data_IF_703964797330
#
_entry.id   IF_703964797330
#
_cell.length_a   1.000
_cell.length_b   1.000
_cell.length_c   1.000
_cell.angle_alpha   90.00
_cell.angle_beta   90.00
_cell.angle_gamma   90.00
#
_symmetry.space_group_name_H-M   'P 1'
#
loop_
_entity.id
_entity.type
_entity.pdbx_description
1 polymer ?
#
# COMPACT_ATOMS: atom_id res chain seq x y z
N UNK A 1 10.36 16.46 -0.60
CA UNK A 1 8.69 16.99 -0.42
C UNK A 1 8.12 17.26 0.78
N UNK A 2 8.37 16.07 1.99
CA UNK A 2 8.73 16.01 3.22
C UNK A 2 9.46 15.70 4.22
N UNK A 3 10.04 16.95 4.96
CA UNK A 3 11.61 16.83 5.22
C UNK A 3 11.32 15.69 6.46
N UNK A 4 10.38 16.27 7.75
CA UNK A 4 9.96 15.70 8.40
C UNK A 4 9.28 14.22 8.59
N UNK A 5 9.55 13.74 7.26
CA UNK A 5 8.26 12.37 7.13
C UNK A 5 10.21 11.18 7.48
N UNK A 6 9.75 10.46 7.63
CA UNK A 6 10.38 9.54 8.33
C UNK A 6 10.06 8.09 7.41
N UNK A 7 11.04 6.64 7.20
CA UNK A 7 10.86 5.93 6.44
C UNK A 7 10.55 4.93 6.94
N UNK A 8 9.52 4.08 7.13
CA UNK A 8 9.36 2.73 8.46
C UNK A 8 9.71 1.65 7.31
N UNK A 9 8.61 0.99 6.44
CA UNK A 9 9.44 -0.05 5.78
C UNK A 9 7.92 -0.21 4.47
N UNK A 10 8.48 -1.05 3.83
CA UNK A 10 7.65 -1.12 2.43
C UNK A 10 7.45 -2.34 1.60
N UNK A 11 6.84 -3.27 2.16
CA UNK A 11 6.50 -4.76 1.93
C UNK A 11 5.75 -4.64 0.86
N UNK A 12 6.21 -6.00 -0.58
CA UNK A 12 5.16 -6.14 -1.67
C UNK A 12 4.17 -6.91 -1.46
N UNK A 13 3.12 -6.44 -1.66
CA UNK A 13 1.73 -7.37 -1.65
C UNK A 13 0.93 -7.64 -2.89
N UNK A 14 0.02 -8.67 -3.07
CA UNK A 14 -0.33 -9.45 -4.09
C UNK A 14 -0.28 -8.56 -5.68
N UNK A 15 -1.11 -7.40 -5.46
CA UNK A 15 -1.31 -6.83 -6.91
C UNK A 15 -0.53 -5.19 -6.42
N UNK A 16 0.53 -5.34 -5.63
CA UNK A 16 1.23 -3.52 -5.62
C UNK A 16 1.98 -3.72 -4.20
N UNK A 17 1.93 -2.65 -3.88
CA UNK A 17 2.77 -2.56 -2.64
C UNK A 17 2.37 -1.56 -1.82
N UNK A 18 2.93 -1.05 -0.56
CA UNK A 18 2.50 -0.10 0.54
C UNK A 18 3.68 0.56 1.23
N UNK A 19 3.86 1.41 1.55
CA UNK A 19 4.82 1.80 2.10
C UNK A 19 4.29 3.02 3.85
N UNK A 20 4.90 2.34 4.58
CA UNK A 20 4.45 3.16 6.17
C UNK A 20 5.70 4.52 6.28
N UNK A 21 5.03 5.48 6.79
CA UNK A 21 5.62 6.63 6.58
C UNK A 21 5.33 7.19 7.71
N UNK A 22 5.80 7.62 8.64
CA UNK A 22 6.01 8.30 10.23
C UNK A 22 5.94 9.97 9.88
N UNK A 23 4.82 10.49 9.95
CA UNK A 23 5.17 12.10 9.84
C UNK A 23 4.19 13.05 10.48
N UNK A 24 4.47 13.63 10.68
CA UNK A 24 3.64 14.77 11.71
C UNK A 24 2.68 15.59 11.46
N UNK A 25 1.98 15.15 9.78
CA UNK A 25 1.01 16.06 8.89
C UNK A 25 0.56 14.95 8.31
N UNK A 26 -1.16 14.04 8.56
CA UNK A 26 -1.64 13.30 7.39
C UNK A 26 -1.37 13.68 5.94
N UNK A 27 -0.73 12.93 5.46
CA UNK A 27 -1.33 13.35 3.53
C UNK A 27 -2.75 13.29 3.21
N UNK A 28 -2.94 14.27 2.41
CA UNK A 28 -3.99 14.52 1.50
C UNK A 28 -3.84 13.37 0.29
N UNK A 29 -5.11 13.63 -0.28
CA UNK A 29 -5.29 12.63 -1.21
C UNK A 29 -4.06 13.68 -3.09
N UNK A 30 -4.09 14.84 -2.50
CA UNK A 30 -3.18 15.68 -3.13
C UNK A 30 -1.76 15.72 -3.16
N UNK A 31 -1.44 15.47 -2.02
CA UNK A 31 0.34 15.05 -1.44
C UNK A 31 0.34 13.53 -2.04
N UNK A 32 -0.55 12.73 -2.89
CA UNK A 32 -0.30 11.57 -3.47
C UNK A 32 0.23 11.82 -4.79
N UNK A 33 -0.76 12.82 -5.08
CA UNK A 33 -0.47 13.33 -6.86
C UNK A 33 0.92 14.16 -6.83
N UNK A 34 1.01 14.84 -5.41
CA UNK A 34 2.84 15.43 -5.75
C UNK A 34 3.71 14.32 -5.80
N UNK A 35 3.63 13.29 -5.14
CA UNK A 35 4.59 12.42 -4.70
C UNK A 35 4.72 11.86 -5.99
N UNK A 36 3.52 11.26 -6.45
CA UNK A 36 3.79 10.90 -8.08
C UNK A 36 4.07 11.49 -8.65
N UNK A 37 4.28 12.40 -9.15
CA UNK A 37 4.32 13.35 -9.69
C UNK A 37 6.29 13.48 -9.65
N UNK A 38 6.80 13.70 -8.37
CA UNK A 38 7.89 14.00 -8.34
C UNK A 38 8.53 12.55 -8.59
N UNK A 39 7.97 11.17 -8.01
CA UNK A 39 8.71 9.92 -8.62
C UNK A 39 8.52 9.76 -9.85
N UNK A 40 7.46 10.37 -10.79
CA UNK A 40 7.98 9.81 -12.13
C UNK A 40 9.17 10.83 -13.04
N UNK A 41 9.53 12.28 -12.08
CA UNK A 41 10.27 13.27 -12.46
C UNK A 41 11.83 12.25 -12.12
N UNK A 42 11.95 11.90 -11.04
CA UNK A 42 13.49 11.09 -10.13
C UNK A 42 13.01 9.56 -11.45
N UNK A 43 12.48 8.95 -11.86
CA UNK A 43 12.12 7.85 -12.78
C UNK A 43 12.95 8.87 -14.32
N UNK A 44 12.44 9.62 -14.55
CA UNK A 44 12.84 9.91 -15.72
C UNK A 44 14.24 10.21 -15.88
N UNK A 45 15.47 10.27 -14.75
CA UNK A 45 16.64 10.47 -14.29
C UNK A 45 17.51 9.75 -14.88
N UNK A 46 16.66 7.73 -14.64
CA UNK A 46 17.35 6.77 -15.17
C UNK A 46 18.23 6.63 -14.65
N UNK A 47 18.51 6.97 -13.25
CA UNK A 47 19.86 6.49 -12.28
C UNK A 47 19.85 4.85 -12.08
N UNK A 48 21.23 4.42 -11.29
CA UNK A 48 21.12 3.05 -11.29
C UNK A 48 21.17 2.62 -9.32
N UNK A 49 20.74 2.14 -9.32
CA UNK A 49 20.23 1.18 -8.06
C UNK A 49 21.05 0.28 -8.19
N UNK A 50 21.93 0.73 -6.60
CA UNK A 50 23.66 -0.37 -5.89
C UNK A 50 22.78 -0.68 -5.06
N UNK A 51 23.25 -2.16 -4.87
CA UNK A 51 22.94 -3.34 -3.99
C UNK A 51 24.50 -3.04 -3.52
N UNK A 52 24.68 -2.84 -2.10
CA UNK A 52 26.01 -3.51 -1.35
C UNK A 52 25.24 -4.13 0.07
N UNK A 53 25.97 -5.72 0.69
CA UNK A 53 25.63 -6.06 1.00
C UNK A 53 26.80 -5.31 2.27
N UNK A 54 26.55 -5.49 3.85
CA UNK A 54 27.15 -4.48 4.89
C UNK A 54 27.12 -5.33 5.94
N UNK A 55 27.82 -5.29 6.32
CA UNK A 55 28.01 -5.83 8.04
C UNK A 55 27.03 -5.08 9.24
N UNK A 56 26.39 -5.46 9.78
CA UNK A 56 25.14 -4.87 10.92
C UNK A 56 25.63 -3.15 11.51
N UNK A 57 26.68 -3.73 12.23
CA UNK A 57 27.81 -2.11 12.92
C UNK A 57 27.58 -0.75 11.80
N UNK A 58 28.23 -1.49 10.72
CA UNK A 58 28.29 0.02 9.44
C UNK A 58 26.75 0.53 9.29
N UNK A 59 25.67 -0.62 9.52
CA UNK A 59 24.48 -0.22 9.09
C UNK A 59 23.67 0.64 9.89
N UNK A 60 24.36 0.02 11.00
CA UNK A 60 23.84 0.61 12.34
C UNK A 60 24.59 2.33 12.69
N UNK A 61 25.23 2.56 12.40
CA UNK A 61 26.06 3.90 12.34
C UNK A 61 25.38 4.49 10.96
N UNK A 62 25.41 4.25 9.72
CA UNK A 62 24.61 4.94 8.84
C UNK A 62 23.29 5.54 8.82
N UNK A 63 22.17 4.67 9.69
CA UNK A 63 21.08 4.66 9.84
C UNK A 63 20.80 5.92 11.11
N UNK A 64 22.21 6.00 12.11
CA UNK A 64 22.36 6.61 12.74
C UNK A 64 22.46 7.98 12.51
N UNK A 65 23.62 8.00 12.05
CA UNK A 65 24.06 9.42 11.44
C UNK A 65 22.74 10.21 10.96
N UNK A 66 22.32 9.23 9.40
CA UNK A 66 20.53 9.75 8.90
C UNK A 66 19.26 10.08 10.29
N UNK A 67 19.65 10.00 11.05
CA UNK A 67 18.38 9.58 12.30
C UNK A 67 17.41 9.11 11.65
N UNK A 68 17.09 7.68 10.99
CA UNK A 68 16.35 6.70 10.73
C UNK A 68 16.21 5.95 11.95
N UNK A 69 15.50 6.40 12.61
CA UNK A 69 14.81 5.59 14.15
C UNK A 69 14.25 4.46 13.81
N UNK A 70 13.27 4.19 13.07
CA UNK A 70 12.13 2.91 12.59
C UNK A 70 13.31 2.15 11.88
N UNK A 71 14.51 2.21 11.13
CA UNK A 71 15.15 1.72 10.57
C UNK A 71 16.43 0.67 11.82
N UNK A 72 16.57 1.66 12.72
CA UNK A 72 17.72 1.10 13.81
C UNK A 72 16.25 0.06 14.33
N UNK A 73 15.10 0.15 15.71
CA UNK A 73 14.41 -0.31 15.79
C UNK A 73 13.64 -1.81 14.82
N UNK A 74 14.25 -1.91 13.67
CA UNK A 74 13.86 -2.95 13.03
C UNK A 74 15.05 -4.05 13.07
N UNK A 75 16.60 -2.95 12.72
CA UNK A 75 17.32 -3.73 12.78
C UNK A 75 17.86 -4.78 13.90
N UNK A 76 17.13 -4.01 15.53
CA UNK A 76 17.40 -4.70 17.16
C UNK A 76 16.47 -6.09 16.89
N UNK A 77 15.27 -6.35 15.90
CA UNK A 77 14.87 -7.81 15.72
C UNK A 77 15.79 -8.45 14.82
N UNK A 78 16.80 -8.58 13.58
CA UNK A 78 17.24 -9.18 13.27
C UNK A 78 18.48 -10.03 14.16
N UNK A 79 18.70 -11.05 13.57
CA UNK A 79 20.24 -11.73 13.81
C UNK A 79 21.25 -11.01 13.73
N UNK A 80 22.05 -11.29 14.93
CA UNK A 80 23.43 -10.21 15.13
C UNK A 80 24.44 -10.48 14.08
N UNK A 81 24.43 -11.59 13.58
CA UNK A 81 25.44 -12.25 12.62
C UNK A 81 24.94 -11.34 10.64
N UNK A 82 23.68 -11.32 11.08
CA UNK A 82 23.20 -11.23 9.41
C UNK A 82 24.00 -9.76 8.59
N UNK A 83 24.44 -9.96 7.77
CA UNK A 83 24.76 -9.00 6.89
C UNK A 83 23.82 -8.53 6.32
N UNK A 84 23.10 -7.31 5.79
CA UNK A 84 21.97 -6.34 5.23
C UNK A 84 22.58 -5.85 4.27
N UNK A 85 21.25 -5.72 3.58
CA UNK A 85 21.10 -5.19 1.94
C UNK A 85 20.69 -4.12 1.90
N UNK A 86 21.59 -2.99 1.61
CA UNK A 86 21.41 -1.60 1.63
C UNK A 86 21.23 -1.53 0.19
N UNK A 87 20.76 -0.55 -0.32
CA UNK A 87 20.04 0.08 -1.75
C UNK A 87 20.16 1.26 -1.95
N UNK A 88 20.79 1.82 -2.64
CA UNK A 88 21.18 3.19 -2.53
C UNK A 88 20.99 4.12 -4.21
N UNK A 89 20.15 4.84 -3.69
CA UNK A 89 19.45 5.67 -4.86
C UNK A 89 19.99 6.97 -5.03
N UNK A 90 21.29 7.38 -5.38
CA UNK A 90 21.98 8.26 -5.29
C UNK A 90 21.64 9.02 -3.77
N UNK A 91 21.71 9.68 -3.08
CA UNK A 91 21.44 10.31 -1.89
C UNK A 91 20.87 9.73 -0.85
N UNK A 92 19.60 8.73 -1.60
CA UNK A 92 19.01 8.30 -0.61
C UNK A 92 19.17 6.70 -0.48
N UNK A 93 19.08 6.21 0.66
CA UNK A 93 19.74 4.92 1.39
C UNK A 93 18.03 4.16 1.58
N UNK A 94 17.96 3.12 1.57
CA UNK A 94 16.95 2.29 2.64
C UNK A 94 17.78 0.56 2.69
N UNK A 95 17.51 -0.15 3.36
CA UNK A 95 17.40 -1.51 4.07
C UNK A 95 16.75 -2.18 3.06
N UNK A 96 16.81 -3.38 2.46
CA UNK A 96 15.58 -4.48 1.73
C UNK A 96 16.89 -5.33 2.18
N UNK A 97 15.77 -6.36 1.73
CA UNK A 97 16.23 -8.12 1.11
C UNK A 97 16.52 -8.13 -0.51
N UNK A 98 15.36 -7.39 -0.94
CA UNK A 98 15.19 -7.15 -2.71
C UNK A 98 15.19 -8.55 -3.15
N UNK A 99 15.04 -8.59 -4.51
CA UNK A 99 15.47 -7.32 -4.94
C UNK A 99 15.04 -6.29 -5.55
N UNK A 100 15.89 -5.33 -6.01
CA UNK A 100 15.20 -3.88 -6.21
C UNK A 100 15.79 -4.23 -7.84
N UNK A 101 15.04 -3.25 -8.47
CA UNK A 101 15.25 -2.73 -9.46
C UNK A 101 16.68 -2.89 -10.17
N UNK A 102 17.57 -2.78 -10.97
CA UNK A 102 18.94 -2.12 -11.32
C UNK A 102 18.68 -0.52 -11.56
N UNK A 103 18.05 -0.30 -12.09
CA UNK A 103 17.93 1.32 -12.32
C UNK A 103 16.33 1.71 -12.71
N UNK A 104 15.99 3.12 -12.59
CA UNK A 104 14.72 3.48 -12.35
C UNK A 104 13.98 3.63 -13.27
N UNK A 105 14.28 3.90 -14.61
CA UNK A 105 13.97 3.51 -15.94
C UNK A 105 12.54 2.00 -16.05
N UNK A 106 12.93 1.07 -15.48
CA UNK A 106 11.97 0.23 -14.96
C UNK A 106 10.83 0.50 -14.63
N UNK A 107 10.42 1.90 -13.75
CA UNK A 107 9.83 1.89 -12.73
C UNK A 107 8.42 2.37 -13.44
N UNK A 108 8.14 3.00 -14.82
CA UNK A 108 7.89 3.82 -15.85
C UNK A 108 6.37 3.49 -15.52
N UNK A 109 5.49 2.33 -14.66
CA UNK A 109 4.57 2.08 -15.17
C UNK A 109 3.87 2.11 -13.31
N UNK A 110 3.56 2.64 -12.90
CA UNK A 110 2.75 2.82 -11.35
C UNK A 110 1.92 3.68 -11.36
N UNK A 111 1.36 3.62 -10.66
CA UNK A 111 0.24 4.15 -9.54
C UNK A 111 0.09 3.99 -8.55
N UNK A 112 0.35 5.63 -7.57
CA UNK A 112 -0.18 5.37 -6.25
C UNK A 112 -2.04 5.49 -6.31
N UNK A 113 -2.36 4.74 -4.85
CA UNK A 113 -3.66 3.94 -5.03
C UNK A 113 -4.26 5.18 -3.94
N UNK A 114 -3.83 5.52 -2.95
CA UNK A 114 -4.67 5.82 -1.58
C UNK A 114 -3.95 6.01 -0.61
N UNK A 115 -4.36 6.47 0.81
CA UNK A 115 -3.75 6.38 1.98
C UNK A 115 -4.78 5.89 3.25
N UNK A 116 -3.85 5.31 3.94
CA UNK A 116 -4.59 5.14 5.60
C UNK A 116 -3.93 5.01 6.38
N UNK A 117 -4.52 5.13 7.51
CA UNK A 117 -3.66 5.24 9.04
C UNK A 117 -3.52 3.46 9.11
N UNK A 118 -2.06 3.50 9.62
CA UNK A 118 -1.80 1.60 10.30
C UNK A 118 -0.90 2.15 11.36
N UNK A 119 -1.53 1.51 12.23
CA UNK A 119 -0.34 1.02 13.54
C UNK A 119 1.22 0.44 13.73
N UNK A 120 1.81 0.96 13.91
CA UNK A 120 2.88 0.90 14.09
C UNK A 120 3.25 -0.77 14.10
N UNK A 121 3.45 -1.83 13.72
CA UNK A 121 3.78 -3.81 13.84
C UNK A 121 2.19 -3.76 13.78
N UNK A 122 1.48 -3.10 13.38
CA UNK A 122 -0.44 -4.06 13.82
C UNK A 122 -1.08 -3.74 14.92
N UNK A 123 -0.15 -3.46 16.31
CA UNK A 123 -0.56 -3.11 17.57
C UNK A 123 -0.58 -1.68 17.47
N UNK A 124 -2.85 -1.64 18.18
CA UNK A 124 -3.20 -0.28 18.10
C UNK A 124 -2.27 0.45 19.52
N UNK A 125 -1.82 -0.17 20.23
CA UNK A 125 -0.95 0.99 21.20
C UNK A 125 0.52 1.34 21.10
N UNK A 126 0.82 1.25 19.81
CA UNK A 126 2.14 1.69 18.97
C UNK A 126 1.09 2.79 18.48
N UNK A 127 2.34 4.16 17.54
CA UNK A 127 2.00 4.80 16.86
C UNK A 127 1.44 4.71 15.40
N UNK A 128 0.30 5.77 15.15
CA UNK A 128 0.28 5.31 13.99
C UNK A 128 0.73 6.29 12.66
N UNK A 129 0.98 5.60 11.94
CA UNK A 129 1.95 5.55 10.41
C UNK A 129 0.72 6.10 9.61
N UNK A 130 1.12 6.82 8.59
CA UNK A 130 0.71 7.13 7.19
C UNK A 130 0.90 5.96 6.46
N UNK A 131 -0.01 4.91 5.80
CA UNK A 131 0.37 3.81 4.95
C UNK A 131 -0.23 4.39 3.34
N UNK A 132 1.05 4.44 2.35
CA UNK A 132 0.77 4.98 1.41
C UNK A 132 0.80 3.37 -0.06
N UNK A 133 -0.51 3.33 -0.68
CA UNK A 133 -0.51 2.14 -1.45
C UNK A 133 -0.38 2.52 -2.93
N UNK A 134 0.66 1.33 -3.77
CA UNK A 134 0.76 1.53 -5.21
C UNK A 134 0.61 0.41 -5.48
N UNK A 135 0.91 0.54 -7.01
CA UNK A 135 0.82 -1.09 -7.56
C UNK A 135 1.30 -0.31 -8.92
N UNK A 136 2.79 -1.55 -9.11
CA UNK A 136 3.53 -1.20 -10.54
C UNK A 136 3.88 -2.54 -10.89
N UNK A 137 3.77 -2.22 -12.77
CA UNK A 137 3.46 -3.29 -13.54
C UNK A 137 4.93 -2.86 -14.76
N UNK A 138 4.95 -4.39 -15.27
CA UNK A 138 6.17 -4.11 -16.29
C UNK A 138 5.44 -3.46 -17.78
N UNK A 139 4.10 -3.30 -18.10
CA UNK A 139 3.77 -2.39 -18.71
C UNK A 139 2.68 -2.02 -18.46
N UNK A 140 2.74 -1.01 -19.53
CA UNK A 140 1.65 -0.02 -19.24
C UNK A 140 -0.16 -0.12 -19.57
N UNK A 141 -0.53 -1.03 -20.26
CA UNK A 141 -1.31 -1.90 -20.51
C UNK A 141 -1.80 -2.65 -19.43
N UNK A 142 -1.05 -3.18 -18.97
CA UNK A 142 -1.14 -3.79 -17.47
C UNK A 142 -1.61 -3.19 -16.55
N UNK A 143 -0.63 -2.35 -16.28
CA UNK A 143 -1.02 -1.04 -15.75
C UNK A 143 -2.67 -0.70 -15.34
N UNK A 144 -3.12 -0.61 -17.00
CA UNK A 144 -4.22 0.50 -16.95
C UNK A 144 -5.77 -1.11 -17.01
N UNK A 145 -5.18 -2.06 -17.44
CA UNK A 145 -6.07 -3.52 -16.93
C UNK A 145 -6.66 -3.12 -16.08
N UNK A 146 -5.53 -3.65 -14.55
CA UNK A 146 -5.46 -3.79 -13.30
C UNK A 146 -6.16 -2.14 -12.47
N UNK A 147 -5.66 -1.00 -13.42
CA UNK A 147 -6.52 0.36 -13.06
C UNK A 147 -8.22 0.31 -13.05
N UNK A 148 -8.36 0.02 -14.67
CA UNK A 148 -9.56 -0.01 -15.09
C UNK A 148 -10.47 -1.51 -14.01
N UNK A 149 -10.09 -2.78 -14.02
CA UNK A 149 -10.64 -3.88 -12.80
C UNK A 149 -11.12 -3.45 -11.32
N UNK A 150 -10.11 -2.13 -10.87
CA UNK A 150 -10.58 -1.48 -9.76
C UNK A 150 -11.79 -0.37 -9.84
N UNK A 151 -11.68 0.64 -11.11
CA UNK A 151 -13.01 1.21 -11.27
C UNK A 151 -14.21 0.14 -11.32
N UNK A 152 -13.93 -0.49 -12.34
CA UNK A 152 -15.00 -1.59 -12.36
C UNK A 152 -15.66 -2.24 -11.15
N UNK A 153 -14.62 -3.15 -9.99
CA UNK A 153 -14.93 -2.86 -9.05
C UNK A 153 -16.11 -2.52 -8.19
N UNK A 154 -15.34 -0.78 -7.68
CA UNK A 154 -15.88 0.10 -7.13
C UNK A 154 -17.94 0.17 -7.73
N UNK A 155 -17.62 0.53 -9.29
CA UNK A 155 -18.78 0.27 -9.91
C UNK A 155 -19.88 -0.74 -9.29
N UNK A 156 -19.58 -1.69 -8.81
CA UNK A 156 -20.09 -3.28 -8.22
C UNK A 156 -19.91 -3.08 -7.00
N UNK A 157 -19.49 -1.68 -5.88
CA UNK A 157 -20.01 -2.08 -4.83
C UNK A 157 -21.12 -2.02 -4.60
N UNK A 158 -21.44 -3.14 -3.38
CA UNK A 158 -22.90 -3.58 -3.32
C UNK A 158 -23.40 -2.72 -2.03
N UNK A 159 -22.60 -1.89 -1.54
CA UNK A 159 -22.51 -1.03 -0.39
C UNK A 159 -23.52 0.14 -0.90
N UNK A 160 -22.76 0.77 -2.59
CA UNK A 160 -22.82 2.01 -3.34
C UNK A 160 -24.24 1.34 -4.22
N UNK A 161 -24.58 -0.18 -4.63
CA UNK A 161 -25.65 -0.46 -5.41
C UNK A 161 -26.95 -1.08 -4.90
N UNK A 162 -27.05 -0.98 -3.61
CA UNK A 162 -27.89 -1.23 -2.02
C UNK A 162 -28.47 -0.45 -2.42
N UNK A 163 -27.56 0.82 -1.35
CA UNK A 163 -28.48 2.72 -1.24
C UNK A 163 -29.41 2.53 -3.33
N UNK A 164 -28.65 2.27 -3.91
CA UNK A 164 -28.68 3.07 -5.58
C UNK A 164 -29.91 2.62 -5.86
N UNK A 165 -30.32 1.25 -5.42
CA UNK A 165 -31.49 0.84 -5.98
C UNK A 165 -32.71 0.03 -4.92
N UNK A 166 -32.00 0.61 -3.31
CA UNK A 166 -33.27 0.73 -2.19
C UNK A 166 -33.54 -1.04 -2.01
N UNK A 167 -32.43 -1.49 -2.06
CA UNK A 167 -32.64 -3.04 -2.15
C UNK A 167 -32.39 -3.79 -0.13
N UNK A 168 -31.60 -2.97 0.46
CA UNK A 168 -31.45 -2.97 1.77
C UNK A 168 -30.84 -1.88 2.59
N UNK A 169 -31.02 -1.47 3.85
CA UNK A 169 -30.03 -1.19 4.65
C UNK A 169 -29.93 -1.48 6.25
N UNK A 170 -28.63 -0.65 7.24
CA UNK A 170 -28.20 -1.31 8.09
C UNK A 170 -28.56 -0.31 8.90
N UNK A 171 -28.58 -0.80 10.63
CA UNK A 171 -29.06 0.72 11.54
C UNK A 171 -28.70 0.12 12.59
N UNK A 172 -28.44 1.14 13.60
CA UNK A 172 -27.25 1.11 14.66
C UNK A 172 -27.95 0.04 16.05
N UNK A 173 -29.38 -0.24 16.14
CA UNK A 173 -29.82 -0.98 16.88
C UNK A 173 -29.41 -2.26 16.81
N UNK A 174 -29.29 -2.53 14.95
CA UNK A 174 -28.93 -3.75 14.87
C UNK A 174 -27.43 -4.46 14.09
N UNK A 175 -26.24 -4.17 14.64
CA UNK A 175 -25.43 -3.85 14.64
C UNK A 175 -24.92 -5.11 13.37
N UNK A 176 -24.36 -5.24 12.30
CA UNK A 176 -24.40 -6.43 11.39
C UNK A 176 -25.64 -7.16 10.61
N UNK A 177 -26.44 -6.87 11.11
CA UNK A 177 -27.82 -7.45 10.25
C UNK A 177 -28.03 -6.52 9.10
N UNK A 178 -28.73 -6.77 8.22
CA UNK A 178 -29.23 -6.65 6.92
C UNK A 178 -30.84 -6.67 6.58
N UNK A 179 -31.26 -5.09 6.89
CA UNK A 179 -32.77 -5.22 6.56
C UNK A 179 -33.28 -4.96 5.05
N UNK A 180 -33.53 -6.21 4.78
CA UNK A 180 -34.11 -6.27 3.22
C UNK A 180 -35.10 -5.49 2.90
N UNK A 181 -35.04 -4.80 1.92
CA UNK A 181 -36.56 -3.77 1.14
C UNK A 181 -37.02 -4.90 -0.06
N UNK A 182 -38.45 -4.31 -0.40
CA UNK A 182 -39.17 -5.25 -1.22
C UNK A 182 -38.14 -6.18 -2.52
N UNK A 183 -37.30 -5.22 -3.26
CA UNK A 183 -36.43 -5.50 -3.74
C UNK A 183 -35.24 -6.48 -4.16
N UNK A 184 -34.90 -6.03 -2.88
CA UNK A 184 -33.96 -6.77 -2.33
C UNK A 184 -34.30 -8.48 -1.56
N UNK A 185 -34.91 -8.21 -0.91
CA UNK A 185 -35.58 -9.44 -0.96
C UNK A 185 -36.04 -10.54 -2.11
N UNK A 186 -36.52 -9.76 -3.05
CA UNK A 186 -36.80 -10.69 -4.32
C UNK A 186 -35.38 -11.21 -4.66
N UNK A 187 -34.37 -10.21 -5.02
CA UNK A 187 -33.03 -10.64 -5.23
C UNK A 187 -32.64 -11.81 -4.29
N UNK A 188 -32.65 -11.72 -3.02
CA UNK A 188 -32.55 -12.95 -2.45
C UNK A 188 -32.78 -14.12 -2.36
N UNK A 189 -33.99 -13.94 -2.87
CA UNK A 189 -35.02 -15.05 -2.87
C UNK A 189 -34.73 -15.95 -4.22
N UNK A 190 -34.21 -15.15 -5.31
CA UNK A 190 -34.03 -15.41 -6.51
C UNK A 190 -32.57 -16.42 -6.59
N UNK A 191 -31.66 -15.47 -6.21
CA UNK A 191 -30.21 -16.20 -5.47
C UNK A 191 -30.27 -17.26 -4.92
N UNK A 192 -31.24 -18.06 -3.64
CA UNK A 192 -31.09 -18.18 -2.68
C UNK A 192 -31.83 -19.72 -3.50
N UNK A 193 -32.96 -20.05 -4.47
CA UNK A 193 -33.57 -20.95 -5.17
C UNK A 193 -32.81 -21.51 -5.96
N UNK A 194 -31.86 -20.01 -6.98
CA UNK A 194 -30.59 -20.91 -7.95
C UNK A 194 -29.71 -21.89 -7.34
N UNK A 195 -29.40 -21.62 -6.39
CA UNK A 195 -28.35 -21.98 -5.39
C UNK A 195 -28.76 -23.18 -5.19
N UNK A 196 -29.83 -23.22 -4.95
CA UNK A 196 -30.35 -24.79 -4.45
C UNK A 196 -30.94 -25.50 -5.32
N UNK A 197 -31.35 -24.93 -6.63
CA UNK A 197 -31.36 -26.04 -7.65
C UNK A 197 -30.49 -26.47 -8.02
N UNK A 198 -29.08 -25.97 -8.08
CA UNK A 198 -27.63 -26.47 -8.32
C UNK A 198 -26.89 -27.46 -7.94
N UNK A 199 -28.02 -27.51 -5.96
CA UNK A 199 -26.89 -28.51 -5.12
C UNK A 199 -28.15 -29.71 -5.04
N UNK A 200 -28.62 -29.39 -5.26
CA UNK A 200 -29.53 -30.60 -5.49
C UNK A 200 -30.04 -31.71 -7.71
#
# INVERSE_FOLDING_TARGET
LFPEAKMVIGPVIEDGFYYDISTTTPFSSEDLSKIEDRMKELISTEYDVIKKMVRREKVIEEFTVRGEDYKLRLIEDMPEEQEMGLYYHEEYLDMCRGPHVPNTRFLKNFKLTKVSGAYWRGDSKNEMLQRVYGTAWSDKKDLQAYLHKIEEAEKRDHRKLGKKYDLFHNQEEAPGMVFWHPKGWQLWQAIEQYIRSVQN
#
